data_IF_632288444286
#
_entry.id   IF_632288444286
#
_cell.length_a   1.000
_cell.length_b   1.000
_cell.length_c   1.000
_cell.angle_alpha   90.00
_cell.angle_beta   90.00
_cell.angle_gamma   90.00
#
_symmetry.space_group_name_H-M   'P 1'
#
loop_
_entity.id
_entity.type
_entity.pdbx_description
1 polymer ?
#
# COMPACT_ATOMS: atom_id res chain seq x y z
N UNK A 1 -4.76 -0.64 -15.70
CA UNK A 1 -5.65 -2.56 -16.08
C UNK A 1 -4.31 -3.36 -16.52
N UNK A 2 -5.09 -4.39 -16.63
CA UNK A 2 -4.78 -5.74 -16.22
C UNK A 2 -4.60 -6.53 -17.78
N UNK A 3 -3.12 -7.04 -17.57
CA UNK A 3 -2.75 -8.04 -18.65
C UNK A 3 -2.70 -9.11 -18.22
N UNK A 4 -2.84 -10.75 -19.12
CA UNK A 4 -2.32 -11.50 -18.97
C UNK A 4 -0.89 -11.77 -19.19
N UNK A 5 0.27 -12.39 -18.80
CA UNK A 5 1.69 -12.51 -18.95
C UNK A 5 1.52 -13.16 -20.04
N UNK A 6 1.20 -13.80 -20.82
CA UNK A 6 1.11 -14.17 -22.00
C UNK A 6 1.38 -12.92 -23.28
N UNK A 7 0.56 -11.80 -23.06
CA UNK A 7 0.21 -10.77 -23.75
C UNK A 7 1.10 -9.77 -23.43
N UNK A 8 2.18 -9.36 -22.55
CA UNK A 8 3.15 -8.47 -22.11
C UNK A 8 4.65 -8.29 -23.26
N UNK A 9 4.60 -9.75 -23.81
CA UNK A 9 5.53 -9.22 -24.86
C UNK A 9 5.20 -8.50 -26.45
N UNK A 10 3.94 -8.80 -26.48
CA UNK A 10 3.14 -8.28 -28.04
C UNK A 10 2.50 -7.29 -27.15
N UNK A 11 2.48 -6.71 -25.83
CA UNK A 11 2.04 -5.30 -25.87
C UNK A 11 3.61 -3.88 -25.48
N UNK A 12 5.16 -4.69 -25.82
CA UNK A 12 6.20 -4.19 -25.42
C UNK A 12 6.43 -3.91 -26.41
N UNK A 13 6.36 -5.23 -27.90
CA UNK A 13 7.13 -4.86 -29.12
C UNK A 13 5.90 -4.37 -29.68
N UNK A 14 4.79 -4.20 -29.39
CA UNK A 14 3.53 -3.23 -30.51
C UNK A 14 2.63 -3.97 -31.24
N UNK A 15 2.90 -5.66 -31.39
CA UNK A 15 1.82 -6.67 -31.85
C UNK A 15 0.72 -6.29 -31.34
N UNK A 16 0.60 -6.42 -30.06
CA UNK A 16 -0.93 -6.62 -29.34
C UNK A 16 -1.10 -4.63 -28.97
N UNK A 17 -1.89 -4.09 -30.09
CA UNK A 17 -2.20 -2.93 -29.98
C UNK A 17 -3.66 -2.37 -29.52
N UNK A 18 -4.64 -3.68 -29.52
CA UNK A 18 -6.41 -3.36 -29.15
C UNK A 18 -6.06 -4.38 -27.62
N UNK A 19 -7.24 -4.33 -27.11
CA UNK A 19 -8.35 -4.64 -25.78
C UNK A 19 -9.46 -4.78 -26.03
N UNK A 20 -10.34 -5.94 -26.16
CA UNK A 20 -11.19 -5.92 -25.90
C UNK A 20 -11.73 -6.72 -24.46
N UNK A 21 -12.87 -6.04 -23.95
CA UNK A 21 -13.19 -5.69 -22.17
C UNK A 21 -14.87 -5.91 -21.73
N UNK A 22 -14.88 -7.31 -21.46
CA UNK A 22 -16.71 -7.08 -20.17
C UNK A 22 -16.39 -6.47 -19.52
N UNK A 23 -16.77 -5.33 -19.52
CA UNK A 23 -16.58 -4.17 -18.49
C UNK A 23 -18.57 -3.72 -17.84
N UNK A 24 -19.09 -4.11 -16.77
CA UNK A 24 -20.21 -3.34 -15.98
C UNK A 24 -20.43 -1.59 -16.30
N UNK A 25 -19.34 -1.04 -16.29
CA UNK A 25 -18.52 0.83 -16.38
C UNK A 25 -17.31 0.56 -16.85
N UNK A 26 -17.13 1.63 -17.71
CA UNK A 26 -16.21 2.01 -18.49
C UNK A 26 -14.42 1.96 -17.30
N UNK A 27 -13.61 1.56 -16.91
CA UNK A 27 -12.39 1.09 -16.03
C UNK A 27 -11.20 1.82 -17.17
N UNK A 28 -10.85 2.59 -18.19
CA UNK A 28 -10.58 3.07 -19.30
C UNK A 28 -10.77 4.73 -19.61
N UNK A 29 -10.36 5.49 -19.81
CA UNK A 29 -10.26 6.55 -20.31
C UNK A 29 -9.27 6.86 -21.41
N UNK A 30 -9.90 7.53 -22.34
CA UNK A 30 -8.83 7.95 -23.49
C UNK A 30 -7.87 8.94 -23.19
N UNK A 31 -6.51 8.98 -23.43
CA UNK A 31 -5.24 9.83 -23.10
C UNK A 31 -4.84 9.30 -21.34
N UNK A 32 -5.73 8.06 -20.87
CA UNK A 32 -5.48 7.58 -19.42
C UNK A 32 -4.82 7.03 -19.68
N UNK A 33 -3.07 6.40 -18.93
CA UNK A 33 -2.23 5.57 -18.69
C UNK A 33 -1.39 4.65 -18.00
N UNK A 34 -1.68 3.18 -18.39
CA UNK A 34 -1.94 2.05 -17.22
C UNK A 34 -0.62 1.72 -17.35
N UNK A 35 -0.21 0.78 -16.49
CA UNK A 35 1.15 0.22 -15.94
C UNK A 35 0.80 -1.41 -16.52
N UNK A 36 1.72 -1.97 -16.98
CA UNK A 36 1.12 -3.38 -17.39
C UNK A 36 2.90 -4.15 -17.77
N UNK A 37 2.85 -5.53 -17.91
CA UNK A 37 3.70 -5.78 -17.62
C UNK A 37 4.75 -5.65 -19.27
N UNK A 38 4.00 -5.46 -19.87
CA UNK A 38 4.66 -5.11 -21.77
C UNK A 38 5.24 -3.39 -21.20
N UNK A 39 5.17 -2.92 -20.07
CA UNK A 39 5.29 -1.18 -20.02
C UNK A 39 4.10 -0.12 -19.83
N UNK A 40 4.46 1.00 -19.59
CA UNK A 40 3.49 2.14 -19.92
C UNK A 40 2.66 2.43 -20.76
N UNK A 41 1.42 1.71 -21.05
CA UNK A 41 0.27 1.85 -21.75
C UNK A 41 -0.38 3.06 -21.77
N UNK A 42 -0.90 3.57 -23.26
CA UNK A 42 -1.83 4.76 -22.99
C UNK A 42 -3.05 4.22 -23.81
N UNK A 43 -4.18 4.46 -23.26
CA UNK A 43 -5.51 4.10 -23.68
C UNK A 43 -5.42 5.27 -25.49
N UNK A 44 -6.01 5.02 -26.24
CA UNK A 44 -5.73 6.38 -27.43
C UNK A 44 -7.48 6.31 -27.59
N UNK A 45 -8.39 4.88 -27.90
CA UNK A 45 -9.69 5.16 -27.99
C UNK A 45 -10.51 4.41 -27.01
N UNK A 46 -11.50 4.46 -26.51
CA UNK A 46 -12.46 3.78 -25.53
C UNK A 46 -13.79 4.00 -26.54
N UNK A 47 -14.41 2.94 -26.70
CA UNK A 47 -15.61 2.36 -27.15
C UNK A 47 -16.62 1.55 -26.81
N UNK A 48 -17.85 1.50 -26.50
CA UNK A 48 -18.61 0.26 -26.44
C UNK A 48 -19.55 0.59 -27.05
N UNK A 49 -19.30 -1.05 -27.61
CA UNK A 49 -19.53 -1.30 -28.72
C UNK A 49 -20.47 -3.34 -28.53
N UNK A 50 -21.53 -3.14 -29.45
CA UNK A 50 -22.10 -4.76 -29.33
C UNK A 50 -20.57 -5.34 -30.07
N UNK A 51 -20.35 -7.15 -29.94
CA UNK A 51 -19.77 -8.29 -29.46
C UNK A 51 -20.13 -8.39 -31.29
N UNK A 52 -20.80 -8.37 -32.08
CA UNK A 52 -20.57 -8.93 -33.30
C UNK A 52 -20.00 -7.93 -34.48
N UNK A 53 -19.66 -6.24 -34.13
CA UNK A 53 -18.39 -5.46 -34.40
C UNK A 53 -17.02 -5.53 -34.11
N UNK A 54 -16.95 -6.76 -33.68
CA UNK A 54 -15.15 -7.02 -33.23
C UNK A 54 -15.24 -7.98 -34.66
N UNK A 55 -14.10 -8.02 -34.74
CA UNK A 55 -13.50 -8.42 -36.21
C UNK A 55 -12.27 -9.66 -35.54
N UNK A 56 -12.60 -10.91 -36.60
CA UNK A 56 -10.99 -11.71 -36.30
C UNK A 56 -9.60 -10.99 -36.30
N UNK A 57 -9.61 -9.44 -37.14
CA UNK A 57 -8.73 -8.64 -37.41
C UNK A 57 -8.38 -8.02 -35.69
N UNK A 58 -9.85 -7.19 -34.97
CA UNK A 58 -9.53 -6.90 -34.04
C UNK A 58 -8.76 -7.84 -32.63
N UNK A 59 -9.42 -9.07 -33.09
CA UNK A 59 -9.15 -10.07 -31.78
C UNK A 59 -7.39 -10.43 -32.22
N UNK A 60 -6.79 -10.73 -33.48
CA UNK A 60 -5.46 -10.86 -33.62
C UNK A 60 -4.77 -9.59 -32.95
N UNK A 61 -5.04 -8.37 -33.47
CA UNK A 61 -4.38 -7.16 -32.65
C UNK A 61 -4.58 -7.46 -30.98
N UNK A 62 -5.58 -8.11 -30.24
CA UNK A 62 -6.07 -8.16 -28.87
C UNK A 62 -5.14 -9.39 -28.31
N UNK A 63 -3.90 -9.83 -29.57
CA UNK A 63 -3.40 -11.20 -29.22
C UNK A 63 -3.65 -12.52 -29.14
N UNK A 64 -5.06 -12.80 -29.76
CA UNK A 64 -5.99 -13.63 -30.27
C UNK A 64 -5.69 -14.51 -31.40
N UNK A 65 -5.84 -15.91 -31.01
CA UNK A 65 -5.86 -16.46 -32.70
C UNK A 65 -6.73 -15.79 -33.86
N UNK A 66 -8.12 -15.56 -33.27
CA UNK A 66 -9.50 -15.03 -33.53
C UNK A 66 -10.54 -14.51 -32.87
N UNK A 67 -11.69 -14.24 -33.13
CA UNK A 67 -12.84 -13.68 -32.39
C UNK A 67 -13.21 -14.32 -31.70
N UNK A 68 -13.45 -16.02 -31.97
CA UNK A 68 -13.97 -17.19 -31.30
C UNK A 68 -12.81 -17.26 -30.03
N UNK A 69 -11.91 -17.08 -30.40
CA UNK A 69 -10.96 -17.54 -29.18
C UNK A 69 -10.58 -16.20 -27.90
N UNK A 70 -11.12 -15.14 -28.93
CA UNK A 70 -10.81 -13.97 -27.48
C UNK A 70 -12.15 -13.72 -26.85
N UNK A 71 -13.59 -14.05 -27.56
CA UNK A 71 -14.97 -14.38 -26.74
C UNK A 71 -14.92 -15.36 -25.73
N UNK A 72 -14.24 -16.55 -25.82
CA UNK A 72 -13.91 -17.66 -25.61
C UNK A 72 -13.56 -17.07 -23.68
N UNK A 73 -12.29 -16.75 -24.52
CA UNK A 73 -11.14 -15.62 -22.95
C UNK A 73 -11.84 -14.76 -22.22
N UNK A 74 -12.56 -14.15 -22.67
CA UNK A 74 -13.46 -12.81 -21.92
C UNK A 74 -14.68 -13.03 -22.12
N UNK A 75 -14.98 -14.36 -22.39
CA UNK A 75 -17.00 -14.94 -21.93
C UNK A 75 -18.13 -13.73 -22.43
N UNK A 76 -17.86 -13.33 -23.88
CA UNK A 76 -19.27 -12.94 -24.43
C UNK A 76 -19.93 -14.44 -25.00
N UNK A 77 -20.91 -14.26 -24.84
CA UNK A 77 -21.85 -15.53 -24.68
C UNK A 77 -22.94 -14.90 -26.27
N UNK A 78 -23.46 -13.72 -26.13
CA UNK A 78 -23.71 -12.91 -27.56
C UNK A 78 -23.51 -11.98 -28.42
N UNK A 79 -23.80 -12.29 -29.43
CA UNK A 79 -23.60 -11.44 -30.55
C UNK A 79 -23.95 -10.19 -30.11
N UNK A 80 -25.02 -9.77 -29.42
CA UNK A 80 -25.30 -8.37 -28.48
C UNK A 80 -24.71 -7.97 -27.76
N UNK A 81 -24.21 -8.98 -27.18
CA UNK A 81 -23.17 -8.59 -25.56
C UNK A 81 -22.38 -7.45 -25.91
N UNK A 82 -22.83 -6.43 -25.39
CA UNK A 82 -21.52 -4.83 -25.13
C UNK A 82 -20.22 -5.28 -24.26
N UNK A 83 -19.12 -4.83 -25.48
CA UNK A 83 -18.15 -4.92 -24.95
C UNK A 83 -17.50 -3.42 -24.92
N UNK A 84 -15.94 -3.78 -24.13
CA UNK A 84 -15.15 -1.99 -24.75
C UNK A 84 -14.16 -2.69 -24.90
N UNK A 85 -14.17 -1.98 -26.88
CA UNK A 85 -12.90 -1.71 -27.69
C UNK A 85 -12.14 -0.96 -27.13
N UNK A 86 -11.12 -1.25 -27.19
CA UNK A 86 -9.80 -0.07 -25.95
C UNK A 86 -8.81 0.05 -27.25
N UNK A 87 -8.44 0.92 -27.91
CA UNK A 87 -7.04 1.04 -28.44
C UNK A 87 -6.16 1.62 -27.64
N UNK A 88 -5.03 0.73 -27.76
CA UNK A 88 -3.54 1.21 -26.75
C UNK A 88 -2.42 1.20 -27.70
N UNK A 89 -1.50 2.59 -27.23
CA UNK A 89 -0.09 2.79 -27.52
C UNK A 89 0.79 2.95 -26.59
N UNK A 90 1.93 1.95 -26.80
CA UNK A 90 2.96 1.77 -25.60
C UNK A 90 3.37 3.05 -25.72
N UNK A 91 4.04 3.67 -24.73
CA UNK A 91 4.51 4.90 -24.02
C UNK A 91 5.75 4.74 -23.50
N UNK A 92 6.47 4.08 -23.33
CA UNK A 92 7.15 3.66 -22.55
C UNK A 92 7.20 2.84 -21.32
N UNK A 93 8.34 2.47 -20.69
CA UNK A 93 8.72 1.68 -19.42
C UNK A 93 7.59 2.17 -18.47
N UNK A 94 7.00 1.36 -17.29
CA UNK A 94 6.69 1.98 -16.12
C UNK A 94 7.59 2.66 -15.51
N UNK A 95 7.23 4.10 -15.36
CA UNK A 95 8.15 5.11 -14.17
C UNK A 95 8.20 4.15 -13.09
N UNK A 96 9.52 3.51 -12.50
CA UNK A 96 9.84 3.17 -11.33
C UNK A 96 9.53 4.38 -10.22
N UNK A 97 8.72 4.77 -9.53
CA UNK A 97 8.48 5.55 -8.31
C UNK A 97 9.98 5.60 -7.44
N UNK A 98 10.74 6.84 -7.44
CA UNK A 98 11.74 6.86 -6.91
C UNK A 98 11.43 6.63 -5.62
N UNK A 99 12.31 5.25 -4.69
CA UNK A 99 12.06 5.30 -3.52
C UNK A 99 12.97 6.66 -2.85
N UNK A 100 12.20 7.27 -1.71
CA UNK A 100 12.57 8.35 -0.97
C UNK A 100 13.74 7.41 -0.14
N UNK A 101 14.56 7.91 -0.38
CA UNK A 101 16.11 6.98 0.22
C UNK A 101 17.06 7.92 1.18
N UNK A 102 16.59 9.09 1.43
CA UNK A 102 17.30 10.40 1.73
C UNK A 102 17.06 9.95 3.47
N UNK A 103 18.48 10.06 3.90
CA UNK A 103 19.03 9.54 4.83
C UNK A 103 19.06 10.86 6.30
N UNK A 104 19.33 12.55 5.27
CA UNK A 104 18.59 13.26 6.21
C UNK A 104 17.60 14.26 6.52
N UNK A 105 17.00 12.93 7.56
CA UNK A 105 15.94 13.54 8.18
C UNK A 105 15.55 14.79 9.41
N UNK A 106 15.06 15.35 8.56
CA UNK A 106 14.59 16.59 9.74
C UNK A 106 13.61 16.32 10.56
N UNK A 107 13.34 16.76 11.60
CA UNK A 107 12.44 16.34 13.06
C UNK A 107 11.13 16.54 11.92
N UNK A 108 10.48 17.59 11.13
CA UNK A 108 9.60 17.27 10.50
C UNK A 108 9.47 16.04 9.39
N UNK A 109 10.42 15.56 8.94
CA UNK A 109 10.00 14.21 7.92
C UNK A 109 10.22 13.23 9.29
N UNK A 110 10.52 12.93 9.92
CA UNK A 110 10.71 11.75 11.67
C UNK A 110 9.24 11.46 11.94
N UNK A 111 8.79 12.87 12.09
CA UNK A 111 7.63 12.83 12.58
C UNK A 111 6.32 12.91 11.28
N UNK A 112 6.14 13.26 10.00
CA UNK A 112 5.29 12.62 9.60
C UNK A 112 5.58 10.80 8.95
N UNK A 113 6.83 10.05 9.38
CA UNK A 113 7.20 9.50 8.98
C UNK A 113 6.44 8.09 10.27
N UNK A 114 6.49 8.67 11.65
CA UNK A 114 6.22 8.57 12.56
C UNK A 114 4.15 8.36 13.09
N UNK A 115 3.83 9.88 12.61
CA UNK A 115 2.24 9.85 12.14
C UNK A 115 1.88 8.66 10.87
N UNK A 116 2.40 8.78 9.90
CA UNK A 116 2.43 7.14 8.84
C UNK A 116 2.03 5.85 9.09
N UNK A 117 3.44 5.39 9.82
CA UNK A 117 3.39 4.21 10.76
C UNK A 117 2.30 4.30 11.53
N UNK A 118 2.02 5.30 12.75
CA UNK A 118 1.39 4.69 13.58
C UNK A 118 -0.14 4.47 13.14
N UNK A 119 -0.32 5.14 12.46
CA UNK A 119 -1.77 4.70 10.69
C UNK A 119 -1.73 3.31 10.49
N UNK A 120 -0.81 3.16 10.42
CA UNK A 120 -0.68 1.38 9.84
C UNK A 120 -0.57 0.37 10.98
N UNK A 121 -0.51 0.80 12.28
CA UNK A 121 -0.56 -0.05 13.53
C UNK A 121 0.59 -0.25 14.08
N UNK A 122 0.88 -0.94 15.48
CA UNK A 122 1.95 -0.70 15.93
C UNK A 122 2.86 -1.84 15.10
N UNK A 123 2.16 -2.96 14.68
CA UNK A 123 3.12 -4.15 13.51
C UNK A 123 4.15 -3.06 12.67
N UNK A 124 3.98 -1.88 12.18
CA UNK A 124 4.67 -1.18 11.53
C UNK A 124 6.33 -1.77 11.88
N UNK A 125 6.28 -0.38 13.27
CA UNK A 125 7.90 -0.39 13.83
C UNK A 125 8.02 -1.84 14.22
N UNK A 126 7.72 -3.05 14.52
CA UNK A 126 7.58 -4.24 15.16
C UNK A 126 8.46 -5.00 13.77
N UNK A 127 7.89 -4.65 12.36
CA UNK A 127 8.41 -5.36 11.50
C UNK A 127 9.83 -4.36 10.58
N UNK A 128 10.07 -3.10 11.31
CA UNK A 128 11.40 -2.57 10.90
C UNK A 128 12.42 -3.34 12.13
N UNK A 129 11.84 -3.45 13.19
CA UNK A 129 13.14 -3.73 13.88
C UNK A 129 13.64 -5.33 13.76
N UNK A 130 12.43 -5.96 13.57
CA UNK A 130 12.63 -7.30 13.14
C UNK A 130 13.39 -7.44 11.92
N UNK A 131 13.33 -6.74 10.75
CA UNK A 131 14.24 -6.47 9.74
C UNK A 131 15.71 -6.25 9.74
N UNK A 132 15.87 -5.33 10.99
CA UNK A 132 16.89 -5.07 11.40
C UNK A 132 17.82 -5.54 11.88
N UNK A 133 17.38 -6.59 12.61
CA UNK A 133 17.82 -7.63 13.34
C UNK A 133 18.34 -9.06 12.72
N UNK A 134 17.65 -8.94 11.65
CA UNK A 134 17.42 -10.45 10.55
C UNK A 134 17.55 -10.24 8.96
N UNK A 135 18.99 -8.99 8.90
CA UNK A 135 18.82 -8.92 7.55
C UNK A 135 19.67 -10.13 6.15
N UNK A 136 18.33 -9.96 5.32
CA UNK A 136 18.44 -10.99 4.53
C UNK A 136 17.90 -12.35 5.08
N UNK A 137 17.39 -12.60 5.86
CA UNK A 137 16.52 -13.69 6.18
C UNK A 137 15.01 -13.59 5.09
N UNK A 138 14.66 -14.58 4.73
CA UNK A 138 13.61 -15.11 3.87
C UNK A 138 12.01 -14.84 4.83
N UNK A 139 11.53 -14.21 4.32
CA UNK A 139 9.96 -13.23 4.32
C UNK A 139 9.06 -14.13 5.26
N UNK A 140 8.86 -16.02 5.10
CA UNK A 140 8.38 -17.06 5.48
C UNK A 140 9.12 -17.19 6.77
N UNK A 141 9.97 -17.14 7.51
CA UNK A 141 10.95 -17.04 8.73
C UNK A 141 10.49 -15.67 9.08
N UNK A 142 10.70 -14.45 8.52
CA UNK A 142 10.53 -13.08 9.15
C UNK A 142 8.89 -13.11 9.76
N UNK A 143 7.96 -13.92 8.79
CA UNK A 143 6.93 -13.99 9.34
C UNK A 143 6.73 -15.10 10.08
N UNK A 144 7.19 -16.28 10.65
CA UNK A 144 6.69 -16.97 11.43
C UNK A 144 7.65 -16.41 12.89
N UNK A 145 8.71 -15.74 12.89
CA UNK A 145 9.12 -15.33 14.09
C UNK A 145 8.17 -14.01 14.73
N UNK A 146 7.40 -13.07 13.78
CA UNK A 146 6.38 -12.22 13.81
C UNK A 146 5.10 -13.25 14.78
N UNK A 147 4.98 -14.31 14.24
CA UNK A 147 3.82 -14.50 14.62
C UNK A 147 2.71 -14.81 13.68
N UNK A 148 3.30 -14.69 12.33
CA UNK A 148 2.06 -13.90 11.19
C UNK A 148 2.39 -14.72 10.07
N UNK A 149 0.94 -14.84 9.76
CA UNK A 149 1.17 -15.47 8.46
C UNK A 149 1.90 -14.67 7.03
N UNK A 150 2.94 -15.03 6.30
CA UNK A 150 3.78 -14.68 5.33
C UNK A 150 2.92 -13.91 4.04
N UNK A 151 2.18 -14.14 3.58
CA UNK A 151 1.22 -13.11 2.30
C UNK A 151 1.25 -12.04 3.18
N UNK A 152 0.26 -11.65 4.44
CA UNK A 152 -0.21 -10.08 4.92
C UNK A 152 1.20 -9.54 5.59
N UNK A 153 2.55 -10.11 5.65
CA UNK A 153 3.48 -9.98 6.14
C UNK A 153 4.39 -9.39 5.21
N UNK A 154 4.27 -10.02 3.38
CA UNK A 154 4.82 -9.35 2.89
C UNK A 154 4.01 -8.37 2.03
N UNK A 155 2.67 -8.22 2.03
CA UNK A 155 2.16 -7.34 1.94
C UNK A 155 2.18 -5.71 2.60
N UNK A 156 2.80 -6.05 4.01
CA UNK A 156 2.83 -4.98 4.98
C UNK A 156 4.43 -4.41 4.96
N UNK A 157 5.60 -5.51 4.53
CA UNK A 157 6.97 -5.06 4.04
C UNK A 157 6.62 -3.57 2.21
N UNK A 158 5.77 -4.44 1.91
CA UNK A 158 5.48 -3.60 0.91
C UNK A 158 5.35 -2.25 1.06
N UNK A 159 4.37 -2.18 2.11
CA UNK A 159 4.26 -0.71 2.57
C UNK A 159 5.16 -0.02 3.01
N UNK A 160 5.63 -0.67 4.06
CA UNK A 160 7.36 0.21 4.46
C UNK A 160 8.56 0.75 3.25
N UNK A 161 8.66 -0.19 2.31
CA UNK A 161 8.85 -0.08 0.84
C UNK A 161 8.70 0.99 0.13
N UNK A 162 7.55 1.34 0.24
CA UNK A 162 7.43 2.43 -0.70
C UNK A 162 7.28 3.75 0.03
N UNK A 163 7.72 3.58 1.76
CA UNK A 163 8.08 4.76 2.41
C UNK A 163 9.70 5.31 2.52
N UNK A 164 10.16 4.00 1.78
CA UNK A 164 11.49 3.62 1.65
C UNK A 164 12.64 3.39 2.47
N UNK A 165 11.87 2.87 3.70
CA UNK A 165 12.20 2.22 4.42
C UNK A 165 12.64 0.96 4.40
N UNK A 166 12.17 0.18 3.87
CA UNK A 166 12.91 -1.35 3.25
C UNK A 166 13.60 -1.38 1.80
N UNK A 167 14.42 -2.32 2.13
CA UNK A 167 14.83 -2.70 0.67
C UNK A 167 14.58 -4.25 0.28
N UNK A 168 14.48 -4.69 -1.05
CA UNK A 168 13.97 -6.03 -1.55
C UNK A 168 15.84 -6.62 -1.73
N UNK A 169 16.23 -7.45 -1.59
CA UNK A 169 17.40 -8.54 -1.52
C UNK A 169 16.71 -9.77 -2.87
N UNK A 170 18.08 -10.33 -3.26
CA UNK A 170 17.59 -11.57 -3.74
C UNK A 170 17.18 -12.69 -2.67
N UNK A 171 17.64 -12.44 -2.05
CA UNK A 171 16.92 -13.50 -0.38
C UNK A 171 16.77 -12.15 0.78
N UNK A 172 15.23 -12.18 0.55
CA UNK A 172 14.54 -11.90 2.07
C UNK A 172 14.77 -10.23 2.29
N UNK A 173 14.94 -9.46 3.13
CA UNK A 173 14.87 -8.16 3.37
C UNK A 173 15.77 -7.45 4.25
N UNK A 174 16.01 -6.17 3.98
CA UNK A 174 16.77 -5.15 4.88
C UNK A 174 15.92 -3.83 5.06
N UNK A 175 17.12 -3.36 5.95
CA UNK A 175 16.86 -1.40 6.21
C UNK A 175 17.44 -1.23 5.09
N UNK A 176 16.42 -0.15 4.34
CA UNK A 176 17.45 0.66 3.57
C UNK A 176 18.24 1.64 4.73
N UNK A 177 18.99 2.69 3.86
CA UNK A 177 19.73 3.79 4.60
C UNK A 177 18.72 4.58 5.60
N UNK A 178 17.87 4.81 4.42
CA UNK A 178 16.52 6.35 5.29
C UNK A 178 15.79 5.14 6.24
N UNK A 179 15.68 3.81 6.41
CA UNK A 179 14.91 3.32 7.40
C UNK A 179 16.42 3.05 8.56
N UNK A 180 17.07 2.85 8.15
CA UNK A 180 18.47 2.82 9.60
C UNK A 180 18.06 4.62 10.13
N UNK A 181 18.16 5.51 9.18
CA UNK A 181 17.93 7.02 9.95
C UNK A 181 16.58 7.25 10.76
N UNK A 182 16.25 6.92 10.37
CA UNK A 182 14.55 6.68 11.31
C UNK A 182 14.75 5.75 12.00
N UNK A 183 15.13 5.13 12.42
CA UNK A 183 15.06 4.56 13.74
C UNK A 183 16.19 5.07 14.38
N UNK A 184 17.44 5.09 13.60
CA UNK A 184 18.31 5.91 14.73
C UNK A 184 17.97 7.34 15.55
N UNK A 185 16.93 8.19 14.50
CA UNK A 185 16.33 9.02 15.09
C UNK A 185 15.09 8.82 16.37
N UNK A 186 14.53 8.45 16.13
CA UNK A 186 13.57 7.48 17.04
C UNK A 186 13.90 7.21 18.46
N UNK A 187 15.11 6.34 18.29
CA UNK A 187 15.28 5.83 19.41
C UNK A 187 16.03 6.55 19.90
N UNK A 188 16.99 7.81 19.48
CA UNK A 188 17.49 8.94 20.83
C UNK A 188 16.17 10.46 21.21
N UNK A 189 16.70 10.14 22.57
CA UNK A 189 15.77 11.24 23.09
C UNK A 189 16.22 12.41 22.22
N UNK A 190 15.29 12.83 22.14
CA UNK A 190 15.08 14.35 21.65
C UNK A 190 16.10 15.18 22.61
N UNK A 191 17.35 15.73 22.19
CA UNK A 191 18.62 16.42 22.72
C UNK A 191 17.25 17.70 22.93
N UNK A 192 17.61 18.35 24.34
CA UNK A 192 16.60 19.44 24.64
C UNK A 192 17.68 20.97 24.21
N UNK A 193 17.71 20.78 22.67
CA UNK A 193 18.67 22.28 22.23
C UNK A 193 17.83 23.31 23.01
N UNK A 194 18.75 24.19 23.66
CA UNK A 194 18.62 25.68 23.48
C UNK A 194 17.66 26.27 24.98
N UNK A 195 17.64 26.31 25.46
CA UNK A 195 17.70 27.05 26.76
C UNK A 195 18.75 28.20 27.25
N UNK A 196 19.39 29.02 26.58
CA UNK A 196 20.33 29.88 27.08
C UNK A 196 19.83 30.42 28.63
N UNK A 197 19.92 30.15 29.13
CA UNK A 197 19.58 30.94 30.52
C UNK A 197 20.80 31.69 30.61
N UNK A 198 20.67 33.06 30.41
CA UNK A 198 21.78 34.30 30.59
C UNK A 198 21.61 34.50 32.20
N UNK A 199 22.97 34.39 32.78
CA UNK A 199 22.85 34.81 34.39
C UNK A 199 22.95 36.01 34.44
N UNK A 200 21.93 36.56 34.70
CA UNK A 200 21.53 37.32 35.04
C UNK A 200 21.72 38.09 36.65
N UNK A 201 22.72 38.38 36.84
CA UNK A 201 23.31 39.44 38.50
C UNK A 201 21.90 39.49 38.92
N UNK A 202 21.52 39.80 40.47
CA UNK A 202 21.29 40.76 41.06
C UNK A 202 20.42 39.69 41.88
N UNK A 203 20.13 40.16 43.31
CA UNK A 203 20.62 41.13 43.87
C UNK A 203 19.21 40.82 45.42
N UNK A 204 19.59 39.80 46.05
CA UNK A 204 18.96 40.25 47.93
C UNK A 204 17.74 40.40 47.90
N UNK A 205 17.08 39.39 48.62
CA UNK A 205 16.22 39.31 49.96
C UNK A 205 15.07 38.70 50.27
N UNK A 206 14.72 37.54 51.02
CA UNK A 206 14.12 37.47 52.39
C UNK A 206 12.54 37.52 52.36
N UNK A 207 12.17 36.58 52.74
CA UNK A 207 11.10 36.76 53.48
C UNK A 207 10.15 34.94 53.43
N UNK A 208 9.82 34.20 54.63
CA UNK A 208 9.76 33.06 55.10
C UNK A 208 8.07 33.15 55.23
N UNK A 209 7.50 32.27 55.31
CA UNK A 209 5.97 32.01 55.81
C UNK A 209 5.66 30.69 55.27
N UNK A 210 6.19 29.53 55.95
CA UNK A 210 5.18 28.97 57.05
C UNK A 210 3.81 28.10 56.21
N UNK A 211 3.81 26.36 56.18
CA UNK A 211 3.11 25.32 56.66
C UNK A 211 1.17 25.51 57.04
N UNK A 212 0.45 24.35 55.99
CA UNK A 212 -0.10 23.64 56.16
C UNK A 212 -0.87 23.18 54.82
N UNK A 213 -1.24 21.61 55.28
CA UNK A 213 -2.77 21.02 55.69
C UNK A 213 -3.57 20.82 54.64
N UNK A 214 -4.51 20.26 54.13
CA UNK A 214 -4.67 19.07 54.06
C UNK A 214 -6.51 18.77 53.81
N UNK A 215 -6.47 17.20 53.83
CA UNK A 215 -8.25 17.20 52.94
C UNK A 215 -8.97 17.25 52.09
N UNK A 216 -8.68 16.40 51.07
CA UNK A 216 -9.99 15.58 51.16
C UNK A 216 -10.84 15.83 50.62
N UNK A 217 -12.08 15.33 49.68
CA UNK A 217 -13.48 14.93 49.46
C UNK A 217 -13.93 14.05 48.55
N UNK A 218 -13.71 12.90 49.61
CA UNK A 218 -15.43 11.39 48.44
C UNK A 218 -16.71 11.75 48.09
N UNK A 219 -17.10 11.44 47.42
CA UNK A 219 -18.48 11.72 46.62
C UNK A 219 -18.72 10.54 46.11
N UNK A 220 -19.25 9.28 46.85
CA UNK A 220 -19.90 8.27 46.13
C UNK A 220 -21.30 8.49 45.36
N UNK A 221 -21.40 7.96 44.71
CA UNK A 221 -23.31 8.10 43.91
C UNK A 221 -23.37 6.84 43.07
N UNK A 222 -23.95 5.88 43.55
CA UNK A 222 -24.36 4.71 42.66
C UNK A 222 -26.11 5.11 41.64
N UNK A 223 -25.62 3.87 40.88
CA UNK A 223 -27.36 4.22 39.96
C UNK A 223 -26.73 3.21 38.53
N UNK A 224 -27.57 1.90 39.14
CA UNK A 224 -27.86 1.06 38.19
C UNK A 224 -29.61 0.94 38.59
N UNK A 225 -30.55 0.03 37.28
CA UNK A 225 -30.51 -0.15 35.49
C UNK A 225 -31.45 -0.05 35.16
N UNK A 226 -31.83 -0.52 34.31
CA UNK A 226 -32.63 -1.38 33.58
C UNK A 226 -32.71 -1.32 32.24
N UNK A 227 -32.65 -2.22 31.30
CA UNK A 227 -32.32 -3.08 30.14
C UNK A 227 -33.19 -2.80 29.05
N UNK A 228 -33.96 -3.95 27.85
CA UNK A 228 -33.18 -3.89 26.76
C UNK A 228 -33.10 -4.72 25.45
N UNK A 229 -32.74 -4.42 25.04
CA UNK A 229 -32.96 -4.63 23.17
C UNK A 229 -31.82 -5.23 22.46
N UNK A 230 -31.59 -6.03 21.66
CA UNK A 230 -32.44 -6.90 20.60
C UNK A 230 -31.36 -7.53 19.70
N UNK A 231 -31.86 -8.78 19.25
CA UNK A 231 -31.15 -9.68 18.20
C UNK A 231 -30.92 -9.42 17.13
N UNK A 232 -30.09 -9.27 16.63
CA UNK A 232 -29.59 -9.77 15.11
C UNK A 232 -28.52 -10.71 14.69
N UNK A 233 -28.93 -11.57 13.85
CA UNK A 233 -28.55 -12.76 13.17
C UNK A 233 -27.75 -12.28 12.44
N UNK A 234 -25.95 -12.23 12.16
CA UNK A 234 -24.96 -12.82 10.80
C UNK A 234 -24.76 -13.66 10.27
N UNK A 235 -25.42 -13.83 9.33
CA UNK A 235 -25.00 -14.54 8.35
C UNK A 235 -23.20 -14.99 7.77
N UNK A 236 -22.59 -16.21 7.45
CA UNK A 236 -21.35 -15.86 7.00
C UNK A 236 -21.46 -16.18 5.60
N UNK A 237 -20.06 -15.49 4.76
CA UNK A 237 -19.95 -16.41 3.87
C UNK A 237 -18.50 -16.80 3.33
N UNK A 238 -17.59 -17.59 3.66
CA UNK A 238 -17.45 -18.85 2.69
C UNK A 238 -16.30 -18.41 1.88
N UNK A 239 -15.02 -19.52 2.44
CA UNK A 239 -13.86 -18.85 2.34
C UNK A 239 -13.58 -19.89 0.54
N UNK A 240 -13.07 -19.28 0.19
CA UNK A 240 -12.27 -20.23 -1.27
C UNK A 240 -11.02 -19.65 -1.56
N UNK A 241 -10.56 -20.47 -1.25
CA UNK A 241 -8.80 -21.12 -2.10
C UNK A 241 -8.04 -20.22 -2.14
N UNK A 242 -6.44 -20.16 -1.94
CA UNK A 242 -5.55 -19.99 -2.43
C UNK A 242 -4.75 -20.47 -2.84
N UNK A 243 -5.42 -20.67 -4.53
CA UNK A 243 -3.56 -21.74 -5.66
C UNK A 243 -2.37 -20.88 -4.63
N UNK A 244 -1.90 -21.95 -4.91
CA UNK A 244 0.30 -22.39 -4.72
C UNK A 244 0.23 -21.82 -6.34
N UNK A 245 1.67 -21.65 -6.17
CA UNK A 245 2.53 -22.08 -7.17
C UNK A 245 4.11 -21.39 -7.10
N UNK A 246 5.42 -21.78 -6.44
CA UNK A 246 6.71 -21.68 -6.79
C UNK A 246 7.29 -20.09 -6.78
#
# INVERSE_FOLDING_TARGET
>A
MLFPNALHDGLRDGSVTLTVRRWSRPQAKVGGRYRSGGGLLEATAVERVPAHTITDDDARRCGSADRSALFAAIGVVSEDDLVYRIELRRVGEVPVDPLPLDTDLSDDDVADLTRRLDRMGEWAIEALRLIEAHPARRAGDLADLAGRDRLPFKADVRKLKRLGLTQSLEVGYRLSPRGEAYLRRRASPASPVGRTVELGREGRRIGDGEQAREAATDVGGAGRPVGPQGRVVGLAPGEDGVGEEA
#
